data_IF_255284287391
#
_entry.id   IF_255284287391
#
_cell.length_a   1.000
_cell.length_b   1.000
_cell.length_c   1.000
_cell.angle_alpha   90.00
_cell.angle_beta   90.00
_cell.angle_gamma   90.00
#
_symmetry.space_group_name_H-M   'P 1'
#
loop_
_entity.id
_entity.type
_entity.pdbx_description
1 polymer ?
#
# COMPACT_ATOMS: atom_id res chain seq x y z
N UNK A 1 -25.28 3.42 3.09
CA UNK A 1 -23.91 3.34 4.02
C UNK A 1 -23.67 4.41 4.71
N UNK A 2 -23.48 4.78 5.84
CA UNK A 2 -23.17 5.97 6.56
C UNK A 2 -21.97 5.66 7.13
N UNK A 3 -20.61 6.79 6.65
CA UNK A 3 -19.70 6.79 6.92
C UNK A 3 -19.41 7.76 8.64
N UNK A 4 -19.12 7.27 9.11
CA UNK A 4 -18.79 8.15 11.05
C UNK A 4 -17.43 8.41 11.10
N UNK A 5 -17.37 9.71 11.58
CA UNK A 5 -16.25 10.03 11.69
C UNK A 5 -16.06 10.78 13.11
N UNK A 6 -14.77 10.63 14.27
CA UNK A 6 -14.90 10.98 14.86
C UNK A 6 -13.76 12.25 15.31
N UNK A 7 -13.02 13.22 15.92
CA UNK A 7 -11.94 14.25 16.11
C UNK A 7 -10.97 12.72 16.53
N UNK A 8 -9.70 12.88 16.02
CA UNK A 8 -8.33 12.33 16.77
C UNK A 8 -8.68 10.49 16.12
N UNK A 9 -9.86 10.11 14.86
CA UNK A 9 -9.63 8.63 14.20
C UNK A 9 -8.70 8.70 13.35
N UNK A 10 -7.72 7.74 13.15
CA UNK A 10 -6.94 7.79 12.37
C UNK A 10 -7.50 7.51 10.83
N UNK A 11 -6.94 7.86 9.94
CA UNK A 11 -7.65 8.45 8.53
C UNK A 11 -6.46 7.89 7.56
N UNK A 12 -7.13 6.76 6.17
CA UNK A 12 -6.26 7.31 5.34
C UNK A 12 -6.97 7.77 3.69
N UNK A 13 -6.42 8.72 3.23
CA UNK A 13 -6.71 8.81 1.87
C UNK A 13 -6.98 7.79 0.70
N UNK A 14 -8.35 7.47 0.23
CA UNK A 14 -8.27 6.76 -0.24
C UNK A 14 -8.15 6.66 -2.07
N UNK A 15 -8.79 8.39 -2.47
CA UNK A 15 -8.58 8.37 -3.45
C UNK A 15 -7.62 10.32 -3.44
N UNK A 16 -6.89 10.62 -4.82
CA UNK A 16 -6.86 11.63 -4.57
C UNK A 16 -8.06 12.60 -5.46
N UNK A 17 -8.36 13.94 -4.89
CA UNK A 17 -8.87 14.82 -5.13
C UNK A 17 -8.82 15.73 -6.28
N UNK A 18 -9.21 16.06 -7.52
CA UNK A 18 -8.73 16.72 -8.15
C UNK A 18 -8.55 18.56 -7.53
N UNK A 19 -9.31 18.98 -6.66
CA UNK A 19 -9.18 20.10 -6.07
C UNK A 19 -7.88 20.51 -5.59
N UNK A 20 -7.21 18.89 -4.59
CA UNK A 20 -5.97 19.19 -3.93
C UNK A 20 -4.77 18.67 -4.96
N UNK A 21 -5.00 18.95 -6.21
CA UNK A 21 -3.68 18.27 -7.01
C UNK A 21 -2.21 19.08 -6.47
N UNK A 22 -2.43 20.19 -6.37
CA UNK A 22 -1.85 20.80 -5.46
C UNK A 22 -0.73 21.24 -4.52
N UNK A 23 -1.54 20.49 -3.51
CA UNK A 23 -1.72 19.88 -2.27
C UNK A 23 -0.30 19.04 -2.07
N UNK A 24 1.08 19.48 -1.91
CA UNK A 24 2.35 18.20 -2.45
C UNK A 24 1.97 17.25 -1.32
N UNK A 25 1.44 17.31 -0.33
CA UNK A 25 0.98 16.38 0.96
C UNK A 25 0.00 15.08 0.29
N UNK A 26 -0.67 14.84 -0.64
CA UNK A 26 -1.94 14.08 -0.73
C UNK A 26 -2.26 13.39 -1.79
N UNK A 27 -1.74 12.20 -1.25
CA UNK A 27 -2.06 10.79 -2.79
C UNK A 27 -2.92 9.37 -1.84
N UNK A 28 -3.16 8.68 -2.55
CA UNK A 28 -3.80 7.46 -2.08
C UNK A 28 -2.77 6.80 -0.94
N UNK A 29 -3.52 6.45 -0.16
CA UNK A 29 -2.74 5.26 1.32
C UNK A 29 -2.23 6.58 2.00
N UNK A 30 -2.00 7.89 1.45
CA UNK A 30 -1.64 8.90 2.96
C UNK A 30 -2.60 8.62 3.92
N UNK A 31 -1.87 8.99 5.33
CA UNK A 31 -2.41 8.66 6.40
C UNK A 31 -2.25 9.79 7.45
N UNK A 32 -3.45 10.17 7.77
CA UNK A 32 -3.54 11.34 8.44
C UNK A 32 -4.50 10.88 9.75
N UNK A 33 -4.94 11.76 10.95
CA UNK A 33 -5.57 12.04 12.06
C UNK A 33 -6.84 13.12 11.59
N UNK A 34 -7.96 12.73 11.79
CA UNK A 34 -9.21 13.95 11.89
C UNK A 34 -8.90 14.98 13.02
N UNK A 35 -8.99 16.27 12.44
CA UNK A 35 -8.73 17.22 13.67
C UNK A 35 -10.12 17.97 14.25
N UNK A 36 -10.83 17.65 12.72
CA UNK A 36 -12.16 18.69 13.34
C UNK A 36 -12.86 18.49 12.41
N UNK A 37 -14.62 18.62 12.22
CA UNK A 37 -15.25 18.85 11.47
C UNK A 37 -15.38 20.33 10.96
N UNK A 38 -15.43 20.39 9.64
CA UNK A 38 -15.86 22.10 9.02
C UNK A 38 -17.21 22.10 8.48
N UNK A 39 -18.07 23.19 8.97
CA UNK A 39 -19.49 22.92 8.16
C UNK A 39 -19.09 23.21 6.42
N UNK A 40 -20.61 23.22 5.75
CA UNK A 40 -20.45 23.35 4.57
C UNK A 40 -20.22 24.48 3.49
N UNK A 41 -19.33 24.59 1.90
CA UNK A 41 -18.38 24.99 1.50
C UNK A 41 -18.82 26.19 1.57
N UNK A 42 -19.70 27.26 1.69
CA UNK A 42 -19.71 28.55 1.47
C UNK A 42 -19.02 29.45 1.97
N UNK A 43 -18.34 28.89 2.72
CA UNK A 43 -16.57 29.94 3.46
C UNK A 43 -15.57 29.46 2.71
N UNK A 44 -15.30 27.95 2.30
CA UNK A 44 -13.95 27.73 1.42
C UNK A 44 -13.74 28.36 0.38
N UNK A 45 -13.51 29.77 0.86
CA UNK A 45 -12.71 30.62 0.20
C UNK A 45 -11.11 30.98 0.03
N UNK A 46 -10.68 29.84 0.54
CA UNK A 46 -9.28 29.68 0.25
C UNK A 46 -8.99 28.96 1.31
N UNK A 47 -7.84 27.87 0.71
CA UNK A 47 -7.18 26.98 1.21
C UNK A 47 -6.12 27.67 2.37
N UNK A 48 -6.06 28.40 2.66
CA UNK A 48 -5.01 29.13 3.49
C UNK A 48 -5.59 29.39 4.96
N UNK A 49 -6.43 28.91 5.32
CA UNK A 49 -7.23 29.26 6.86
C UNK A 49 -7.02 28.04 7.56
N UNK A 50 -6.36 26.80 7.07
CA UNK A 50 -5.99 25.77 8.32
C UNK A 50 -4.73 25.81 8.78
N UNK A 51 -4.42 25.68 9.59
CA UNK A 51 -3.14 25.65 10.36
C UNK A 51 -2.13 25.01 9.30
N UNK A 52 -0.34 24.85 9.07
CA UNK A 52 0.56 24.37 9.05
C UNK A 52 0.23 22.53 9.07
N UNK A 53 -0.09 21.59 7.94
CA UNK A 53 -0.01 20.27 8.24
C UNK A 53 -1.30 19.96 8.41
N UNK A 54 -2.66 20.89 8.27
CA UNK A 54 -4.26 20.46 7.93
C UNK A 54 -4.81 20.83 6.86
N UNK A 55 -5.45 19.81 6.16
CA UNK A 55 -5.90 20.07 4.94
C UNK A 55 -7.70 19.77 4.71
N UNK A 56 -8.08 21.05 4.29
CA UNK A 56 -9.86 20.64 4.03
C UNK A 56 -9.49 19.78 3.22
N UNK A 57 -10.84 18.83 3.57
CA UNK A 57 -11.11 17.42 2.50
C UNK A 57 -12.31 17.65 1.96
N UNK A 58 -12.56 17.75 0.97
CA UNK A 58 -14.17 17.85 -0.02
C UNK A 58 -14.97 16.56 0.06
N UNK A 59 -16.17 16.35 -0.17
CA UNK A 59 -16.54 15.59 -0.63
C UNK A 59 -16.30 15.01 -2.17
N UNK A 60 -16.42 14.07 -2.59
CA UNK A 60 -15.92 13.55 -4.16
C UNK A 60 -17.49 13.31 -4.38
N UNK A 61 -17.53 13.40 -6.04
CA UNK A 61 -18.37 12.90 -6.67
C UNK A 61 -17.18 11.46 -7.53
N UNK A 62 -17.77 10.21 -7.69
CA UNK A 62 -17.54 9.15 -8.46
C UNK A 62 -18.62 9.02 -9.16
N UNK A 63 -18.29 8.69 -10.05
CA UNK A 63 -19.11 7.61 -10.81
C UNK A 63 -18.50 6.22 -11.15
N UNK A 64 -19.11 5.35 -10.72
CA UNK A 64 -18.82 3.52 -11.03
C UNK A 64 -19.68 3.11 -12.34
N UNK A 65 -19.16 2.55 -12.96
CA UNK A 65 -19.90 2.29 -14.14
C UNK A 65 -20.31 0.21 -13.89
N UNK A 66 -21.40 0.03 -13.92
CA UNK A 66 -21.78 -2.05 -14.02
C UNK A 66 -21.61 -2.58 -14.64
N UNK A 67 -19.95 -2.44 -15.64
CA UNK A 67 -19.88 -3.35 -16.80
C UNK A 67 -19.54 -4.82 -16.78
N UNK A 68 -19.76 -5.15 -15.18
CA UNK A 68 -19.12 -6.68 -14.97
C UNK A 68 -20.68 -7.13 -13.99
N UNK A 69 -21.86 -6.64 -13.86
CA UNK A 69 -23.30 -7.18 -13.92
C UNK A 69 -24.08 -6.92 -15.03
N UNK A 70 -23.96 -8.73 -15.13
CA UNK A 70 -25.58 -9.02 -16.21
C UNK A 70 -26.62 -7.86 -15.99
N UNK A 71 -26.75 -7.60 -17.48
CA UNK A 71 -28.32 -6.48 -17.35
C UNK A 71 -27.82 -5.19 -17.03
N UNK A 72 -26.78 -4.77 -16.20
CA UNK A 72 -26.51 -3.49 -15.83
C UNK A 72 -25.08 -2.57 -16.35
N UNK A 73 -24.84 -3.48 -17.50
CA UNK A 73 -23.74 -2.82 -18.33
C UNK A 73 -23.99 -1.71 -18.83
N UNK A 74 -24.91 -1.00 -18.89
CA UNK A 74 -24.91 0.08 -19.60
C UNK A 74 -25.13 1.47 -18.43
N UNK A 75 -25.27 0.61 -16.87
CA UNK A 75 -25.56 1.54 -15.89
C UNK A 75 -24.60 2.39 -15.19
N UNK A 76 -24.88 2.93 -14.51
CA UNK A 76 -24.00 3.49 -13.99
C UNK A 76 -24.48 4.29 -11.99
N UNK A 77 -23.84 3.81 -11.13
CA UNK A 77 -24.42 4.97 -9.82
C UNK A 77 -23.12 5.83 -9.59
N UNK A 78 -23.63 6.71 -9.03
CA UNK A 78 -22.30 8.29 -8.76
C UNK A 78 -22.66 7.80 -7.29
N UNK A 79 -21.91 8.03 -6.61
CA UNK A 79 -21.41 8.00 -5.08
C UNK A 79 -20.57 9.80 -4.71
N UNK A 80 -21.49 10.28 -3.96
CA UNK A 80 -20.92 11.63 -3.16
C UNK A 80 -20.50 11.20 -1.73
N UNK A 81 -19.09 10.91 -1.20
CA UNK A 81 -18.65 10.39 -0.54
C UNK A 81 -17.08 11.22 -0.09
N UNK A 82 -16.83 11.54 1.15
CA UNK A 82 -15.05 11.98 1.29
C UNK A 82 -14.21 10.65 0.94
N UNK A 83 -13.40 10.98 0.32
CA UNK A 83 -11.83 10.14 -0.23
C UNK A 83 -11.39 9.53 0.83
N UNK A 84 -11.94 9.19 2.06
CA UNK A 84 -11.42 8.76 3.46
C UNK A 84 -11.88 7.76 3.91
N UNK A 85 -11.37 7.07 4.23
CA UNK A 85 -11.45 5.71 5.20
C UNK A 85 -10.88 5.42 6.47
N UNK A 86 -11.41 5.31 7.51
CA UNK A 86 -10.52 4.82 8.87
C UNK A 86 -9.56 3.60 8.60
N UNK A 87 -8.54 3.98 9.33
CA UNK A 87 -7.18 3.54 9.08
C UNK A 87 -6.73 2.93 10.60
N UNK A 88 -7.50 2.27 11.55
CA UNK A 88 -7.08 1.66 12.41
C UNK A 88 -6.20 -0.02 12.48
N UNK A 89 -6.72 -0.05 11.00
CA UNK A 89 -6.21 -1.71 10.67
C UNK A 89 -6.24 -1.43 9.07
N UNK A 90 -5.64 -1.81 8.46
CA UNK A 90 -5.69 -1.71 6.91
C UNK A 90 -5.06 -3.20 6.40
N UNK A 91 -6.10 -3.63 5.11
CA UNK A 91 -5.33 -5.02 4.50
C UNK A 91 -4.36 -4.21 3.40
N UNK A 92 -3.29 -6.04 3.72
CA UNK A 92 -2.16 -5.52 3.08
C UNK A 92 -1.99 -4.97 1.68
N UNK A 93 -3.02 -5.51 0.64
CA UNK A 93 -3.27 -5.29 -0.68
C UNK A 93 -3.31 -3.23 -0.67
N UNK A 94 -4.45 -2.73 0.48
CA UNK A 94 -4.18 -1.19 1.07
C UNK A 94 -2.94 -0.79 1.01
N UNK A 95 -1.74 -1.93 1.91
CA UNK A 95 -0.91 -0.86 1.56
C UNK A 95 0.38 -1.05 0.79
N UNK A 96 0.22 -1.90 0.09
CA UNK A 96 0.99 -2.15 -0.87
C UNK A 96 1.76 -0.92 -1.77
N UNK A 97 2.92 -0.76 -1.67
CA UNK A 97 3.65 0.08 -1.94
C UNK A 97 3.71 1.51 -1.09
N UNK A 98 2.97 0.96 -0.11
CA UNK A 98 3.52 2.25 1.04
C UNK A 98 4.77 1.82 1.77
N UNK A 99 5.55 2.71 2.34
CA UNK A 99 5.99 2.83 3.49
C UNK A 99 5.92 2.90 5.08
N UNK A 100 5.83 2.53 6.09
CA UNK A 100 5.10 2.40 7.37
C UNK A 100 6.54 2.88 8.25
N UNK A 101 6.15 4.23 8.64
CA UNK A 101 7.64 4.71 9.41
C UNK A 101 7.55 4.51 10.74
N UNK A 102 6.31 4.47 11.52
CA UNK A 102 6.11 4.16 12.53
C UNK A 102 6.11 3.04 13.05
N UNK A 103 6.29 1.98 12.13
CA UNK A 103 5.95 0.40 12.31
C UNK A 103 4.49 -0.47 12.07
N UNK A 104 4.93 -1.33 12.07
CA UNK A 104 3.56 -1.95 11.79
C UNK A 104 3.22 -2.98 12.66
N UNK A 105 2.01 -3.70 13.16
CA UNK A 105 1.66 -4.45 13.71
C UNK A 105 0.71 -5.82 12.11
N UNK A 106 1.20 -7.14 12.75
CA UNK A 106 0.32 -7.68 11.68
C UNK A 106 0.11 -9.12 12.35
N UNK A 107 -1.46 -8.90 11.58
CA UNK A 107 -2.25 -9.99 12.60
C UNK A 107 -3.14 -10.36 12.01
N UNK A 108 -4.04 -11.52 11.99
CA UNK A 108 -3.68 -12.13 12.13
C UNK A 108 -2.67 -13.36 10.69
N UNK A 109 -1.63 -13.80 10.93
CA UNK A 109 -0.92 -14.54 9.79
C UNK A 109 -1.50 -15.46 8.95
N UNK A 110 -2.44 -16.61 9.11
CA UNK A 110 -2.96 -17.21 8.91
C UNK A 110 -4.98 -17.62 9.06
N UNK A 111 -5.52 -16.64 7.78
CA UNK A 111 -6.72 -16.40 7.79
C UNK A 111 -6.79 -18.04 6.69
N UNK A 112 -7.18 -19.09 7.39
CA UNK A 112 -7.53 -20.32 6.74
C UNK A 112 -9.25 -20.33 7.12
N UNK A 113 -9.42 -19.59 5.62
CA UNK A 113 -10.95 -20.43 4.58
C UNK A 113 -10.74 -20.20 3.27
N UNK A 114 -10.55 -19.11 2.89
CA UNK A 114 -10.61 -18.89 1.62
C UNK A 114 -9.83 -17.28 0.74
N UNK A 115 -8.85 -18.03 0.20
CA UNK A 115 -7.90 -17.76 -0.74
C UNK A 115 -7.18 -16.51 -0.50
N UNK A 116 -7.23 -15.82 0.46
CA UNK A 116 -5.04 -15.20 0.35
C UNK A 116 -4.18 -15.55 0.62
N UNK A 117 -3.56 -15.25 -0.67
CA UNK A 117 -2.56 -15.28 -0.97
C UNK A 117 -1.63 -15.61 -0.20
N UNK A 118 -0.49 -16.38 0.27
CA UNK A 118 0.52 -16.54 0.95
C UNK A 118 1.64 -15.29 1.10
N UNK A 119 1.56 -15.08 -0.19
CA UNK A 119 2.27 -13.80 -0.46
C UNK A 119 2.10 -12.67 0.58
N UNK A 120 0.98 -12.30 0.61
CA UNK A 120 0.48 -10.61 1.47
C UNK A 120 1.14 -10.69 2.61
N UNK A 121 1.84 -11.87 3.45
CA UNK A 121 2.96 -11.55 4.65
C UNK A 121 4.08 -10.73 3.90
N UNK A 122 4.82 -11.13 3.05
CA UNK A 122 6.03 -10.38 2.02
C UNK A 122 5.76 -8.93 1.87
N UNK A 123 4.25 -8.85 1.71
CA UNK A 123 3.85 -7.44 1.09
C UNK A 123 4.13 -6.53 2.67
N UNK A 124 3.36 -7.22 3.79
CA UNK A 124 2.50 -6.72 5.29
C UNK A 124 4.55 -6.38 5.61
N UNK A 125 5.49 -7.49 5.69
CA UNK A 125 6.52 -7.85 6.82
C UNK A 125 7.39 -6.12 5.89
N UNK A 126 7.71 -5.91 4.39
CA UNK A 126 7.56 -5.21 3.45
C UNK A 126 7.57 -3.62 3.48
N UNK A 127 6.57 -3.40 4.38
CA UNK A 127 5.87 -1.91 5.05
C UNK A 127 6.99 -1.50 6.00
N UNK A 128 7.29 -2.23 6.80
CA UNK A 128 8.34 -1.26 8.05
C UNK A 128 9.44 -1.28 7.49
N UNK A 129 9.86 0.16 7.85
CA UNK A 129 11.54 0.60 7.74
C UNK A 129 12.30 -0.13 8.53
N UNK A 130 12.03 -0.68 9.58
CA UNK A 130 13.28 -1.03 10.57
C UNK A 130 12.44 -2.36 11.19
N UNK A 131 13.16 -3.56 11.50
CA UNK A 131 12.98 -4.67 12.13
C UNK A 131 12.19 -4.46 13.42
N UNK A 132 12.52 -3.59 14.54
CA UNK A 132 12.07 -2.98 15.54
C UNK A 132 10.45 -2.65 15.83
N UNK A 133 10.69 -2.01 14.35
CA UNK A 133 9.14 -1.26 13.92
C UNK A 133 8.56 -2.42 13.50
N UNK A 134 8.77 -3.66 13.57
CA UNK A 134 8.15 -4.52 13.35
C UNK A 134 7.36 -5.33 14.43
N UNK A 135 5.84 -5.81 14.94
CA UNK A 135 5.05 -6.47 15.93
C UNK A 135 4.04 -7.64 15.05
N UNK A 136 4.70 -9.06 15.47
CA UNK A 136 3.69 -9.50 15.13
C UNK A 136 2.84 -10.40 16.21
N UNK A 137 1.52 -10.85 15.99
CA UNK A 137 0.56 -11.03 16.87
C UNK A 137 0.56 -12.77 16.96
N UNK A 138 1.70 -13.03 16.23
CA UNK A 138 1.72 -15.05 16.18
C UNK A 138 3.34 -15.06 15.81
N UNK A 139 3.73 -16.19 16.44
CA UNK A 139 4.99 -16.39 15.59
C UNK A 139 5.32 -16.82 14.33
N UNK A 140 6.01 -16.64 13.64
CA UNK A 140 6.45 -16.91 12.36
C UNK A 140 6.68 -18.80 11.80
N UNK A 141 5.75 -19.60 11.90
CA UNK A 141 6.50 -21.01 12.16
C UNK A 141 7.18 -21.29 10.50
N UNK A 142 8.00 -22.49 10.78
CA UNK A 142 8.38 -23.55 9.44
C UNK A 142 7.24 -23.50 8.63
N UNK A 143 6.35 -24.25 9.26
CA UNK A 143 5.31 -24.88 8.48
C UNK A 143 4.89 -23.80 7.89
N UNK A 144 4.37 -22.55 8.53
CA UNK A 144 3.88 -21.42 7.47
C UNK A 144 5.06 -20.80 6.67
N UNK A 145 6.06 -20.61 6.74
CA UNK A 145 7.17 -20.34 5.72
C UNK A 145 7.19 -21.20 4.46
N UNK A 146 7.03 -22.53 4.71
CA UNK A 146 6.52 -23.37 3.72
C UNK A 146 5.86 -23.37 2.35
N UNK A 147 4.92 -22.66 2.79
CA UNK A 147 3.40 -21.95 2.44
C UNK A 147 3.84 -21.21 1.42
N UNK A 148 5.56 -19.97 1.61
CA UNK A 148 5.94 -19.27 0.38
C UNK A 148 6.61 -19.75 -0.65
N UNK A 149 5.83 -20.87 -1.66
CA UNK A 149 6.76 -21.49 -2.38
C UNK A 149 5.75 -20.41 -3.74
N UNK A 150 7.30 -19.89 -4.54
CA UNK A 150 6.96 -19.09 -5.75
C UNK A 150 6.59 -19.97 -6.49
N UNK A 151 5.71 -19.33 -7.37
CA UNK A 151 5.83 -20.72 -8.73
C UNK A 151 6.77 -20.07 -9.77
N UNK A 152 7.35 -21.39 -10.43
CA UNK A 152 8.36 -22.17 -11.36
C UNK A 152 8.06 -20.43 -12.33
N UNK A 153 7.06 -20.64 -12.81
CA UNK A 153 7.52 -18.75 -13.70
C UNK A 153 8.20 -17.73 -12.87
N UNK A 154 7.61 -17.32 -11.73
CA UNK A 154 8.31 -16.20 -11.04
C UNK A 154 10.01 -16.54 -10.80
N UNK A 155 10.13 -17.94 -10.79
CA UNK A 155 11.44 -18.37 -10.14
C UNK A 155 12.37 -17.66 -11.35
N UNK A 156 11.65 -18.07 -12.89
CA UNK A 156 12.36 -18.46 -14.65
C UNK A 156 12.90 -16.85 -14.56
N UNK A 157 11.41 -16.08 -13.83
CA UNK A 157 11.58 -14.62 -14.78
C UNK A 157 12.44 -13.73 -14.25
N UNK A 158 12.63 -14.41 -12.78
CA UNK A 158 13.21 -13.25 -11.75
C UNK A 158 14.84 -14.07 -12.07
N UNK A 159 15.18 -15.10 -12.76
CA UNK A 159 16.36 -15.86 -12.97
C UNK A 159 17.02 -14.84 -14.10
N UNK A 160 15.74 -14.47 -15.36
CA UNK A 160 16.19 -14.03 -16.24
C UNK A 160 16.51 -12.89 -16.35
N UNK A 161 15.69 -12.00 -14.98
CA UNK A 161 15.78 -10.39 -15.24
C UNK A 161 17.48 -10.30 -14.54
N UNK A 162 17.52 -11.11 -13.39
CA UNK A 162 18.98 -10.95 -13.05
C UNK A 162 20.04 -11.20 -13.88
N UNK A 163 19.89 -11.71 -15.21
CA UNK A 163 21.00 -12.06 -15.98
C UNK A 163 20.69 -10.80 -16.59
N UNK A 164 19.65 -9.93 -16.67
CA UNK A 164 19.89 -8.96 -17.62
C UNK A 164 20.59 -7.60 -17.07
N UNK A 165 20.90 -7.37 -15.54
CA UNK A 165 21.58 -6.32 -14.89
C UNK A 165 22.92 -6.91 -15.71
N UNK A 166 23.48 -5.74 -16.15
CA UNK A 166 24.60 -5.25 -16.43
C UNK A 166 25.37 -4.26 -15.44
N UNK A 167 26.86 -4.66 -15.49
CA UNK A 167 28.01 -3.90 -14.91
C UNK A 167 27.86 -2.48 -15.29
N UNK A 168 27.71 -1.46 -14.94
CA UNK A 168 28.30 -0.03 -15.81
C UNK A 168 29.80 -0.35 -16.01
N UNK A 169 30.15 0.53 -16.73
CA UNK A 169 31.39 0.13 -17.71
C UNK A 169 32.74 0.84 -16.54
N UNK A 170 32.09 2.02 -15.90
CA UNK A 170 33.05 2.51 -15.00
C UNK A 170 32.85 2.83 -13.20
N UNK A 171 32.76 1.29 -13.10
CA UNK A 171 32.89 0.33 -11.83
C UNK A 171 34.18 -0.11 -11.49
N UNK A 172 34.64 0.13 -10.46
CA UNK A 172 36.27 -0.20 -10.14
C UNK A 172 35.58 -1.84 -10.36
N UNK A 173 37.17 -3.11 -10.83
CA UNK A 173 37.40 -4.43 -10.61
C UNK A 173 37.09 -4.94 -9.34
N UNK A 174 37.24 -4.14 -7.89
CA UNK A 174 36.82 -4.57 -6.86
C UNK A 174 35.20 -4.68 -6.51
N UNK A 175 34.08 -3.56 -6.85
CA UNK A 175 32.88 -3.68 -7.04
C UNK A 175 32.56 -4.55 -8.47
N UNK A 176 33.11 -4.93 -9.40
CA UNK A 176 32.77 -5.72 -10.32
C UNK A 176 32.65 -7.31 -9.68
N UNK A 177 33.73 -7.58 -9.15
CA UNK A 177 34.18 -8.59 -8.37
C UNK A 177 33.05 -8.88 -7.44
N UNK A 178 32.67 -7.72 -6.28
CA UNK A 178 31.56 -7.79 -5.98
C UNK A 178 30.64 -8.22 -6.19
N UNK A 179 30.04 -7.80 -7.51
CA UNK A 179 28.59 -8.39 -7.77
C UNK A 179 28.73 -9.38 -8.67
N UNK A 180 29.82 -9.94 -9.57
CA UNK A 180 29.29 -10.86 -9.85
C UNK A 180 29.66 -12.20 -8.64
N UNK A 181 30.48 -12.25 -7.74
CA UNK A 181 30.20 -13.06 -6.56
C UNK A 181 28.54 -12.99 -6.23
N UNK A 182 27.73 -11.79 -5.69
CA UNK A 182 26.95 -11.97 -5.99
C UNK A 182 25.24 -12.33 -6.63
N UNK A 183 25.82 -11.75 -7.74
CA UNK A 183 25.16 -12.70 -8.81
C UNK A 183 25.17 -14.38 -9.33
N UNK A 184 26.41 -14.87 -8.80
CA UNK A 184 26.50 -15.90 -8.70
C UNK A 184 25.53 -17.05 -7.80
N UNK A 185 25.54 -15.77 -6.24
CA UNK A 185 24.47 -16.15 -5.38
C UNK A 185 22.99 -16.73 -5.48
N UNK A 186 22.51 -15.50 -6.56
CA UNK A 186 21.32 -15.69 -6.96
C UNK A 186 20.77 -16.63 -7.43
N UNK A 187 21.64 -17.56 -8.08
CA UNK A 187 21.57 -18.48 -8.89
C UNK A 187 21.23 -19.88 -8.18
N UNK A 188 19.65 -20.26 -8.04
CA UNK A 188 19.63 -21.15 -6.82
C UNK A 188 20.68 -22.87 -7.04
N UNK A 189 21.00 -23.07 -6.43
CA UNK A 189 21.44 -24.26 -5.46
C UNK A 189 20.77 -25.82 -6.78
N UNK A 190 21.10 -26.21 -7.63
CA UNK A 190 20.42 -27.70 -7.95
C UNK A 190 20.85 -28.94 -6.78
N UNK A 191 20.62 -28.82 -5.73
CA UNK A 191 20.40 -29.62 -4.83
C UNK A 191 18.92 -30.22 -3.88
#
# INVERSE_FOLDING_TARGET
MKLVFYIRMPVMISRKHPDLVGAAAIANGVTGTIVGVHPAPQLLQSASGFPEGVIGLPPLKIGVRLRHITNLSQSSVTVHQFAVVPAFACTTEKLQGKTCEDGIVVTPLDRRSRGTPYQTLYVALTRAVCLDGLVLTEPITRTYLAKFQLTEVIVSEMQRLVDFVKVPDYISAAEANAFNLWKARQRPSHD
#
